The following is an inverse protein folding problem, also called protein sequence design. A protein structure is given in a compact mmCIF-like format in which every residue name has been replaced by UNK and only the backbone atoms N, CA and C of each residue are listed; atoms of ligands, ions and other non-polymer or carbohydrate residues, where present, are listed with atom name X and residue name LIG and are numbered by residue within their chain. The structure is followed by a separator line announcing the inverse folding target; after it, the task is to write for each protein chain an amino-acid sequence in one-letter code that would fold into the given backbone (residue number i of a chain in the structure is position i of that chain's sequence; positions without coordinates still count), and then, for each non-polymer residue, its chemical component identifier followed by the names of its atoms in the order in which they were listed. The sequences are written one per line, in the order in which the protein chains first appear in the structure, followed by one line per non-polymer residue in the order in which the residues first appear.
data_IF_571132767703
#
_entry.id   IF_571132767703
#
_cell.length_a   1.000
_cell.length_b   1.000
_cell.length_c   1.000
_cell.angle_alpha   90.00
_cell.angle_beta   90.00
_cell.angle_gamma   90.00
#
_symmetry.space_group_name_H-M   'P 1'
#
loop_
_entity.id
_entity.type
_entity.pdbx_description
1 polymer ?
#
# COMPACT_ATOMS: atom_id res chain seq x y z
N UNK A 1 -4.81 -18.42 14.00
CA UNK A 1 -3.22 -17.59 14.51
C UNK A 1 -3.89 -16.17 13.46
N UNK A 2 -3.58 -14.66 14.12
CA UNK A 2 -4.25 -13.71 13.44
C UNK A 2 -3.51 -12.88 13.60
N UNK A 3 -2.22 -12.86 13.90
CA UNK A 3 -1.12 -11.70 13.98
C UNK A 3 0.07 -12.97 13.62
N UNK A 4 1.20 -11.60 12.34
CA UNK A 4 2.19 -12.36 11.57
C UNK A 4 3.09 -11.36 11.50
N UNK A 5 4.51 -11.59 11.51
CA UNK A 5 5.62 -10.49 11.60
C UNK A 5 5.69 -11.07 9.74
N UNK A 6 5.59 -10.20 8.57
CA UNK A 6 5.63 -10.26 7.65
C UNK A 6 6.76 -9.45 6.93
N UNK A 7 7.04 -8.19 7.27
CA UNK A 7 8.22 -7.20 7.01
C UNK A 7 9.03 -7.51 7.96
N UNK A 8 10.35 -6.88 7.00
CA UNK A 8 12.28 -6.61 7.94
C UNK A 8 11.78 -5.79 8.89
N UNK A 9 12.22 -5.69 10.30
CA UNK A 9 12.64 -5.15 11.17
C UNK A 9 13.14 -3.80 10.96
N UNK A 10 13.21 -2.43 11.28
CA UNK A 10 14.09 -1.36 11.06
C UNK A 10 14.58 -0.74 12.24
N UNK A 11 15.93 -0.71 12.20
CA UNK A 11 16.61 -0.34 13.62
C UNK A 11 16.83 1.49 13.31
N UNK A 12 16.29 2.17 14.08
CA UNK A 12 15.91 3.52 14.35
C UNK A 12 16.95 3.87 15.70
N UNK A 13 18.01 4.37 15.87
CA UNK A 13 18.22 5.12 17.14
C UNK A 13 18.47 4.52 18.43
N UNK A 14 19.12 3.30 17.44
CA UNK A 14 19.66 2.18 18.56
C UNK A 14 18.24 1.42 18.68
N UNK A 15 17.29 1.48 18.42
CA UNK A 15 15.91 0.12 18.74
C UNK A 15 15.95 -0.59 17.28
N UNK A 16 15.71 -1.70 17.63
CA UNK A 16 14.85 -2.46 16.54
C UNK A 16 13.33 -2.40 16.66
N UNK A 17 12.82 -1.68 15.63
CA UNK A 17 10.90 -1.91 15.55
C UNK A 17 10.64 -2.84 14.74
N UNK A 18 9.60 -3.32 15.09
CA UNK A 18 8.75 -4.43 15.10
C UNK A 18 7.51 -4.17 14.72
N UNK A 19 6.87 -4.54 13.67
CA UNK A 19 5.34 -4.12 13.59
C UNK A 19 4.84 -5.35 13.08
N UNK A 20 3.89 -5.91 12.49
CA UNK A 20 3.01 -6.77 12.48
C UNK A 20 1.85 -6.73 11.52
N UNK A 21 1.64 -7.73 10.82
CA UNK A 21 0.16 -7.90 9.95
C UNK A 21 -0.88 -8.51 10.84
N UNK A 22 -1.90 -8.08 11.13
CA UNK A 22 -3.61 -8.40 11.52
C UNK A 22 -3.90 -8.79 10.47
N UNK A 23 -5.15 -10.56 10.72
CA UNK A 23 -5.88 -10.50 9.68
C UNK A 23 -7.16 -9.68 9.87
N UNK A 24 -6.91 -8.51 9.66
CA UNK A 24 -7.81 -7.64 9.72
C UNK A 24 -9.41 -7.17 9.34
N UNK A 25 -9.57 -8.09 8.40
CA UNK A 25 -10.80 -8.62 7.86
C UNK A 25 -12.09 -9.22 8.71
N UNK A 26 -11.47 -9.91 9.63
CA UNK A 26 -12.51 -11.39 10.21
C UNK A 26 -13.39 -11.37 11.16
N UNK A 27 -13.10 -9.92 12.25
CA UNK A 27 -13.77 -9.96 13.30
C UNK A 27 -13.43 -8.40 13.93
N UNK A 28 -14.34 -7.94 15.14
CA UNK A 28 -14.03 -6.40 15.41
C UNK A 28 -12.75 -6.47 16.83
N UNK A 29 -13.09 -7.73 17.22
CA UNK A 29 -11.86 -8.09 18.63
C UNK A 29 -10.62 -8.28 18.16
N UNK A 30 -9.99 -8.16 17.19
CA UNK A 30 -8.77 -9.05 16.49
C UNK A 30 -7.46 -8.67 17.57
N UNK A 31 -5.99 -9.28 17.51
CA UNK A 31 -5.44 -9.01 18.63
C UNK A 31 -4.78 -7.44 17.81
N UNK A 32 -4.01 -6.76 18.98
CA UNK A 32 -3.61 -5.49 18.74
C UNK A 32 -2.68 -5.48 17.34
N UNK A 33 -2.82 -4.64 16.93
CA UNK A 33 -1.49 -3.65 15.67
C UNK A 33 -0.09 -3.38 16.12
N UNK A 34 -0.13 -3.20 17.41
CA UNK A 34 1.12 -2.68 18.47
C UNK A 34 2.08 -3.02 17.99
N UNK A 35 3.05 -1.74 17.64
CA UNK A 35 4.31 -1.70 17.55
C UNK A 35 5.47 -1.94 18.79
N UNK A 36 6.60 -2.23 18.62
CA UNK A 36 7.42 -2.31 19.79
C UNK A 36 8.53 -2.15 19.58
N UNK A 37 9.78 -1.64 20.45
CA UNK A 37 10.80 -1.15 20.22
C UNK A 37 11.58 -2.34 20.99
N UNK A 38 12.94 -2.56 20.50
CA UNK A 38 13.70 -3.72 21.31
C UNK A 38 15.11 -3.05 21.43
N UNK A 39 15.82 -3.70 22.12
CA UNK A 39 17.60 -3.71 22.14
C UNK A 39 17.81 -4.35 21.00
N UNK A 40 18.64 -4.38 20.01
CA UNK A 40 19.28 -4.86 18.67
C UNK A 40 20.67 -5.98 19.54
N UNK A 41 21.14 -5.92 20.50
CA UNK A 41 21.98 -6.49 20.80
C UNK A 41 21.17 -7.10 22.11
N UNK A 42 20.22 -7.36 22.83
CA UNK A 42 20.05 -8.09 23.70
C UNK A 42 18.76 -8.64 23.47
N UNK A 43 17.66 -8.27 22.78
CA UNK A 43 16.34 -8.74 22.81
C UNK A 43 15.63 -7.94 23.75
N UNK A 44 15.96 -7.28 24.44
CA UNK A 44 15.16 -6.32 25.64
C UNK A 44 14.00 -5.39 24.78
N UNK A 45 12.78 -5.98 25.66
CA UNK A 45 11.45 -4.34 24.81
C UNK A 45 12.39 -3.51 26.14
N UNK A 46 12.23 -2.58 24.81
CA UNK A 46 12.16 -1.22 25.29
C UNK A 46 10.84 -0.31 25.58
N UNK A 47 10.53 -0.75 24.58
CA UNK A 47 9.11 0.09 24.59
C UNK A 47 7.77 -0.54 23.39
N UNK A 48 6.62 -0.79 23.57
CA UNK A 48 5.48 -0.61 22.96
C UNK A 48 4.30 0.34 22.38
N UNK A 49 4.25 0.65 21.80
CA UNK A 49 3.20 1.49 20.89
C UNK A 49 2.40 0.89 20.69
N UNK A 50 0.83 1.21 22.05
CA UNK A 50 -0.24 0.43 21.69
C UNK A 50 -1.02 1.84 21.58
N UNK A 51 -2.07 1.79 19.97
CA UNK A 51 -2.68 2.90 19.84
C UNK A 51 -4.15 3.36 21.12
N UNK A 52 -4.34 2.31 21.88
CA UNK A 52 -5.28 2.50 22.76
C UNK A 52 -5.09 2.85 24.27
N UNK A 53 -3.29 3.24 24.24
CA UNK A 53 -2.68 3.55 25.54
C UNK A 53 -1.76 4.61 25.26
N UNK A 54 -2.03 5.10 24.65
CA UNK A 54 -1.50 6.52 23.99
C UNK A 54 -1.04 7.25 25.42
N UNK A 55 0.77 7.35 25.42
CA UNK A 55 1.48 7.73 26.19
C UNK A 55 1.89 6.95 26.58
N UNK A 56 1.56 5.38 27.14
CA UNK A 56 2.00 4.28 27.88
C UNK A 56 2.66 3.57 26.99
N UNK A 57 3.96 3.26 27.08
CA UNK A 57 5.22 3.01 26.13
C UNK A 57 5.72 1.83 26.70
N UNK A 58 4.82 0.98 28.07
CA UNK A 58 5.48 -0.12 28.70
C UNK A 58 4.32 -1.46 28.19
N UNK A 59 4.75 -2.54 28.58
CA UNK A 59 3.66 -3.69 28.39
C UNK A 59 2.60 -3.96 29.34
N UNK A 60 1.34 -4.47 29.11
CA UNK A 60 0.20 -3.85 29.90
C UNK A 60 0.33 -4.59 31.25
N UNK A 61 -0.40 -4.38 32.56
CA UNK A 61 -0.15 -5.24 33.73
C UNK A 61 -0.56 -6.71 33.41
N UNK A 62 0.50 -7.22 34.54
CA UNK A 62 0.08 -8.73 34.41
C UNK A 62 -1.61 -8.88 34.49
N UNK A 63 -2.07 -9.99 33.80
CA UNK A 63 -3.79 -9.98 33.77
C UNK A 63 -4.55 -8.40 32.65
N UNK A 64 -3.62 -7.74 31.99
CA UNK A 64 -3.83 -7.04 30.93
C UNK A 64 -3.57 -7.44 29.50
N UNK A 65 -4.15 -6.79 28.44
CA UNK A 65 -3.55 -6.53 27.10
C UNK A 65 -3.39 -5.92 26.43
N UNK A 66 -3.05 -5.67 25.37
CA UNK A 66 -2.95 -4.45 24.40
C UNK A 66 -4.34 -4.27 23.75
N UNK A 67 -4.55 -3.17 23.38
CA UNK A 67 -5.92 -3.09 22.89
C UNK A 67 -6.58 -3.96 21.49
N UNK A 68 -7.42 -4.11 21.42
CA UNK A 68 -8.01 -5.10 20.43
C UNK A 68 -8.77 -4.44 19.15
N UNK A 69 -8.53 -4.76 18.14
CA UNK A 69 -9.23 -4.47 16.94
C UNK A 69 -8.00 -2.72 16.13
N UNK A 70 -6.69 -2.62 17.14
CA UNK A 70 -6.69 -1.22 16.63
C UNK A 70 -5.68 -1.80 14.98
N UNK A 71 -5.31 -0.48 14.35
CA UNK A 71 -4.61 -0.34 12.98
C UNK A 71 -3.24 -1.19 13.61
N UNK A 72 -2.97 -1.67 12.50
CA UNK A 72 -1.54 -2.75 12.46
C UNK A 72 -0.62 -2.37 11.80
N UNK A 73 0.44 -2.67 11.73
CA UNK A 73 1.82 -1.94 10.86
C UNK A 73 2.41 -2.84 10.47
N UNK A 74 1.60 -3.54 8.98
CA UNK A 74 2.11 -5.01 8.78
C UNK A 74 3.12 -4.63 7.36
N UNK A 75 3.78 -3.32 6.78
CA UNK A 75 4.46 -2.39 6.13
C UNK A 75 5.84 -2.74 6.56
N UNK A 76 6.58 -2.14 5.79
CA UNK A 76 8.44 -1.57 5.98
C UNK A 76 7.81 0.07 6.22
N UNK A 77 8.95 -0.06 7.70
CA UNK A 77 8.81 1.15 8.39
C UNK A 77 10.47 2.20 7.87
N UNK A 78 10.31 3.33 7.82
CA UNK A 78 11.94 4.00 7.47
C UNK A 78 11.77 4.89 9.01
N UNK A 79 13.64 5.04 8.98
CA UNK A 79 14.06 6.01 10.35
C UNK A 79 14.91 7.09 9.99
N UNK A 80 14.80 7.98 10.51
CA UNK A 80 15.87 9.31 10.35
C UNK A 80 16.56 9.25 12.46
N UNK A 81 17.73 9.08 11.98
CA UNK A 81 18.45 8.91 13.21
C UNK A 81 19.17 10.46 13.56
N UNK A 82 18.87 11.33 12.51
CA UNK A 82 19.06 12.82 13.22
C UNK A 82 18.21 13.35 13.91
N UNK A 83 16.50 12.65 13.69
CA UNK A 83 15.77 13.19 14.44
C UNK A 83 15.27 12.74 15.88
N UNK A 84 15.57 11.38 15.60
CA UNK A 84 15.62 10.12 16.71
C UNK A 84 13.90 9.61 16.45
N UNK A 85 13.85 9.65 15.42
CA UNK A 85 12.60 9.36 15.12
C UNK A 85 11.70 7.76 13.60
N UNK A 86 10.87 7.15 14.05
CA UNK A 86 10.43 5.91 12.90
C UNK A 86 9.71 6.89 12.51
N UNK A 87 9.19 6.14 11.00
CA UNK A 87 7.98 6.60 10.45
C UNK A 87 6.99 5.36 10.31
N UNK A 88 5.95 5.01 10.54
CA UNK A 88 5.37 3.81 11.35
C UNK A 88 3.94 4.04 10.38
N UNK A 89 3.72 3.49 9.07
CA UNK A 89 2.50 4.02 8.24
C UNK A 89 1.29 2.36 8.76
N UNK A 90 0.17 3.01 8.96
CA UNK A 90 -1.02 1.98 9.31
C UNK A 90 -1.73 1.75 8.68
N UNK A 91 -2.57 0.67 9.03
CA UNK A 91 -3.54 -0.12 8.73
C UNK A 91 -4.93 0.94 9.25
N UNK A 92 -6.12 -0.28 8.97
CA UNK A 92 -7.29 0.63 8.89
C UNK A 92 -7.86 -0.23 10.18
N UNK A 93 -8.48 0.08 11.30
CA UNK A 93 -8.82 -0.57 12.33
C UNK A 93 -10.33 -1.67 11.85
N UNK A 94 -10.40 -2.63 12.73
CA UNK A 94 -10.40 -4.24 12.10
C UNK A 94 -12.13 -3.57 12.78
N UNK A 95 -12.88 -4.36 11.52
CA UNK A 95 -12.93 -4.91 10.67
C UNK A 95 -12.64 -3.76 9.54
N UNK A 96 -12.02 -4.50 8.26
CA UNK A 96 -12.10 -3.01 7.05
C UNK A 96 -12.94 -2.78 6.63
N UNK A 97 -14.41 -3.16 5.99
CA UNK A 97 -15.07 -2.89 5.71
C UNK A 97 -16.85 -2.33 6.55
N UNK A 98 -16.24 -2.26 7.55
CA UNK A 98 -17.51 -1.53 8.85
C UNK A 98 -16.92 -1.27 9.93
N UNK A 99 -17.40 0.34 10.09
CA UNK A 99 -16.94 0.79 10.82
C UNK A 99 -17.55 1.48 12.11
N UNK A 100 -19.06 0.83 11.75
CA UNK A 100 -19.71 2.19 13.17
C UNK A 100 -19.78 1.49 14.90
N UNK A 101 -18.38 0.43 15.03
CA UNK A 101 -18.07 0.39 16.40
C UNK A 101 -17.01 0.90 16.51
N UNK A 102 -16.10 1.54 15.62
CA UNK A 102 -14.73 2.08 15.67
C UNK A 102 -15.28 3.45 16.76
N UNK A 103 -14.48 3.59 18.00
CA UNK A 103 -13.90 4.51 18.86
C UNK A 103 -13.22 5.48 18.09
N UNK A 104 -13.22 6.56 18.62
CA UNK A 104 -12.41 7.88 18.38
C UNK A 104 -10.87 7.24 18.06
N UNK A 105 -9.91 7.13 19.47
CA UNK A 105 -9.01 6.38 19.23
C UNK A 105 -8.70 5.54 18.36
N UNK A 106 -9.31 4.68 17.62
CA UNK A 106 -9.26 3.42 17.00
C UNK A 106 -9.21 4.49 15.20
N UNK A 107 -9.80 5.64 15.19
CA UNK A 107 -9.75 6.04 14.29
C UNK A 107 -8.55 6.86 14.27
N UNK A 108 -8.17 7.69 15.09
CA UNK A 108 -7.60 8.51 15.13
C UNK A 108 -5.93 8.26 14.56
N UNK A 109 -5.43 7.12 14.61
CA UNK A 109 -3.99 6.66 13.84
C UNK A 109 -5.05 5.64 12.85
N UNK A 110 -5.79 5.24 12.31
CA UNK A 110 -5.89 4.55 11.02
C UNK A 110 -5.31 5.35 9.73
N UNK A 111 -5.31 4.65 9.27
CA UNK A 111 -4.87 4.83 7.63
C UNK A 111 -3.88 5.88 7.68
N UNK A 112 -2.99 6.16 8.11
CA UNK A 112 -2.09 7.29 8.43
C UNK A 112 -0.74 6.80 8.90
N UNK A 113 0.11 7.88 8.71
CA UNK A 113 1.62 7.96 8.57
C UNK A 113 1.86 8.35 10.30
N UNK A 114 2.54 7.39 10.70
CA UNK A 114 3.06 8.11 12.34
C UNK A 114 4.32 8.42 12.61
N UNK A 115 4.77 9.60 12.74
CA UNK A 115 6.42 9.17 13.65
C UNK A 115 6.25 8.90 15.10
N UNK A 116 6.80 8.15 15.83
CA UNK A 116 7.62 7.30 16.86
C UNK A 116 8.60 8.03 16.86
N UNK A 117 8.95 8.56 18.23
CA UNK A 117 10.13 8.93 19.34
C UNK A 117 11.05 7.66 19.26
N UNK A 118 11.88 7.00 18.56
CA UNK A 118 12.43 5.83 18.79
C UNK A 118 12.85 5.33 19.75
N UNK A 119 13.68 6.12 20.83
CA UNK A 119 14.43 5.60 22.09
C UNK A 119 12.52 5.56 23.45
N UNK A 120 11.87 6.60 23.09
CA UNK A 120 10.75 6.18 24.38
C UNK A 120 9.62 5.45 23.57
N UNK A 121 9.60 5.19 22.12
CA UNK A 121 7.99 4.96 22.03
C UNK A 121 7.03 6.01 21.93
N UNK A 122 7.41 6.78 21.88
CA UNK A 122 6.13 8.21 22.41
C UNK A 122 6.08 8.78 20.60
N UNK A 123 4.36 9.03 20.78
CA UNK A 123 4.20 9.72 19.19
C UNK A 123 4.27 10.88 18.92
N UNK A 124 5.08 11.51 17.96
CA UNK A 124 5.20 12.98 17.54
C UNK A 124 4.93 13.73 17.23
N UNK A 125 4.66 12.89 16.14
CA UNK A 125 3.54 13.46 15.22
C UNK A 125 2.25 12.44 13.94
N UNK A 126 1.03 12.93 13.74
CA UNK A 126 0.79 11.55 12.71
C UNK A 126 0.08 12.65 11.81
N UNK A 127 0.06 12.35 10.81
CA UNK A 127 -1.12 12.78 9.31
C UNK A 127 -2.06 11.50 8.73
N UNK A 128 -3.25 11.53 8.76
CA UNK A 128 -4.15 10.36 8.84
C UNK A 128 -4.16 10.67 6.98
N UNK A 129 -4.18 9.60 6.03
CA UNK A 129 -4.42 9.59 4.89
C UNK A 129 -6.09 9.37 4.74
N UNK A 130 -6.41 8.42 5.21
CA UNK A 130 -7.87 8.05 5.21
C UNK A 130 -8.61 8.26 6.00
N UNK A 131 -9.43 9.23 6.52
CA UNK A 131 -10.37 9.24 7.52
C UNK A 131 -11.36 8.27 7.67
N UNK A 132 -11.59 7.56 8.72
CA UNK A 132 -12.70 6.63 9.38
C UNK A 132 -12.53 5.29 8.33
N UNK A 133 -11.36 5.06 7.27
CA UNK A 133 -11.34 4.17 6.63
C UNK A 133 -12.49 2.84 6.50
N UNK A 134 -13.63 2.69 5.89
CA UNK A 134 -14.38 1.16 5.65
C UNK A 134 -14.00 1.03 4.03
N UNK A 135 -12.84 0.87 3.57
CA UNK A 135 -12.00 0.71 2.13
C UNK A 135 -11.19 -0.12 1.84
N UNK A 136 -10.38 -0.38 3.10
CA UNK A 136 -8.96 -1.08 2.77
C UNK A 136 -8.39 -0.13 2.35
N UNK A 137 -8.54 1.52 2.87
CA UNK A 137 -6.98 1.91 2.38
C UNK A 137 -6.30 2.30 3.12
N UNK A 138 -5.54 1.38 3.54
CA UNK A 138 -4.39 1.68 4.85
C UNK A 138 -3.35 2.38 3.89
N UNK A 139 -2.06 2.62 4.57
CA UNK A 139 -0.99 2.92 4.28
C UNK A 139 0.16 1.86 4.09
N UNK A 140 0.23 1.06 2.91
CA UNK A 140 0.92 0.01 2.98
C UNK A 140 2.54 0.46 2.25
N UNK A 141 3.20 1.79 1.61
CA UNK A 141 3.91 1.92 1.16
C UNK A 141 4.83 2.21 2.42
N UNK A 142 6.06 1.76 1.88
CA UNK A 142 7.49 2.29 2.81
C UNK A 142 6.97 3.91 2.83
N UNK A 143 7.37 4.76 4.29
CA UNK A 143 7.46 5.89 4.20
C UNK A 143 8.79 6.35 3.11
N UNK A 144 8.54 7.37 2.15
CA UNK A 144 10.51 7.75 1.80
C UNK A 144 10.71 9.24 2.13
N UNK A 145 12.06 8.81 3.30
CA UNK A 145 12.52 10.19 3.33
C UNK A 145 13.31 10.96 2.12
N UNK A 146 13.43 12.40 1.96
CA UNK A 146 14.00 13.01 1.23
C UNK A 146 14.27 14.32 1.38
N UNK A 147 15.29 14.57 0.86
CA UNK A 147 15.73 16.35 0.61
C UNK A 147 15.17 16.70 -0.72
N UNK A 148 13.54 17.29 -0.29
CA UNK A 148 12.76 17.78 -1.47
C UNK A 148 13.14 19.13 -1.63
N UNK A 149 13.00 19.35 -2.86
CA UNK A 149 13.36 20.73 -3.79
C UNK A 149 11.90 21.08 -3.82
N UNK A 150 11.74 22.22 -2.87
CA UNK A 150 10.21 23.44 -3.10
C UNK A 150 10.66 24.50 -3.39
N UNK A 151 10.72 25.50 -4.66
CA UNK A 151 10.74 26.62 -5.24
C UNK A 151 12.31 27.10 -5.03
N UNK A 152 13.03 25.93 -5.03
CA UNK A 152 14.47 25.87 -4.47
C UNK A 152 15.30 25.64 -3.40
N UNK A 153 14.20 25.79 -2.41
CA UNK A 153 14.53 25.69 -0.78
C UNK A 153 14.65 23.77 -1.16
N UNK A 154 15.62 23.16 -0.46
CA UNK A 154 15.29 22.14 0.21
C UNK A 154 14.80 21.80 1.61
N UNK A 155 13.99 21.00 1.75
CA UNK A 155 13.20 20.53 2.68
C UNK A 155 13.16 19.11 2.87
N UNK A 156 13.44 18.88 4.46
CA UNK A 156 13.62 17.30 4.39
C UNK A 156 11.74 16.72 4.86
N UNK A 157 11.63 16.15 3.99
CA UNK A 157 10.44 15.74 3.62
C UNK A 157 10.23 13.95 3.67
N UNK A 158 9.23 13.56 3.90
CA UNK A 158 8.16 12.32 3.95
C UNK A 158 7.46 12.01 2.71
N UNK A 159 7.75 11.06 1.91
CA UNK A 159 6.87 10.88 0.75
C UNK A 159 6.22 9.61 1.22
N UNK A 160 4.86 10.12 1.38
CA UNK A 160 3.81 9.14 1.79
C UNK A 160 2.63 8.40 0.86
N UNK A 161 2.80 7.03 -0.24
CA UNK A 161 2.91 6.78 -1.13
C UNK A 161 1.27 6.25 -0.42
N UNK A 162 0.41 5.70 -1.42
CA UNK A 162 -1.22 5.43 -0.63
C UNK A 162 -2.06 3.88 -1.88
N UNK A 163 -2.83 4.07 -0.97
CA UNK A 163 -3.31 2.80 -1.94
C UNK A 163 -4.62 3.33 -2.75
N UNK A 164 -4.96 4.78 -2.25
CA UNK A 164 -5.42 5.98 -2.96
C UNK A 164 -5.03 5.97 -3.96
N UNK A 165 -4.06 5.76 -4.66
CA UNK A 165 -3.16 6.24 -5.80
C UNK A 165 -2.60 7.69 -5.68
N UNK A 166 -2.45 8.22 -4.25
CA UNK A 166 -2.19 9.76 -4.33
C UNK A 166 -0.71 9.38 -3.49
N UNK A 167 0.07 10.53 -3.59
CA UNK A 167 0.83 11.11 -2.89
C UNK A 167 1.12 12.42 -1.66
N UNK A 168 1.48 12.00 -0.58
CA UNK A 168 1.29 12.97 -0.01
C UNK A 168 3.00 12.94 0.62
N UNK A 169 3.20 14.40 0.73
CA UNK A 169 4.54 15.26 0.94
C UNK A 169 4.57 15.87 2.63
N UNK A 170 4.67 15.38 3.67
CA UNK A 170 4.85 15.98 4.64
C UNK A 170 6.19 16.30 5.22
N UNK A 171 6.28 17.65 5.85
CA UNK A 171 7.97 17.92 6.57
C UNK A 171 7.86 16.83 7.53
N UNK A 172 9.39 16.04 7.20
CA UNK A 172 9.21 14.60 8.11
C UNK A 172 9.66 14.96 9.86
N UNK A 173 9.96 16.14 10.19
CA UNK A 173 9.46 16.63 11.68
C UNK A 173 8.57 17.06 12.12
N UNK A 174 7.60 17.38 11.59
CA UNK A 174 6.49 17.83 12.20
C UNK A 174 4.96 17.84 11.40
N UNK A 175 5.24 16.33 11.00
CA UNK A 175 4.18 15.72 10.07
C UNK A 175 3.02 17.02 8.94
N UNK A 176 2.96 18.69 8.68
CA UNK A 176 2.71 19.40 7.98
C UNK A 176 2.83 19.02 6.78
N UNK A 177 2.10 19.54 5.78
CA UNK A 177 2.29 19.32 4.48
C UNK A 177 2.67 20.27 3.64
N UNK A 178 3.68 19.48 2.78
CA UNK A 178 4.54 20.43 1.68
C UNK A 178 3.79 20.87 0.79
N UNK A 179 3.32 20.08 0.25
CA UNK A 179 2.15 20.41 -0.61
C UNK A 179 0.93 20.19 -0.44
N UNK A 180 0.10 21.21 -1.77
CA UNK A 180 -1.49 21.05 -1.29
C UNK A 180 -2.12 20.00 -0.72
N UNK A 181 -2.81 19.88 0.07
CA UNK A 181 -3.80 18.98 0.48
C UNK A 181 -5.41 19.25 0.49
N UNK A 182 -6.27 18.79 0.01
CA UNK A 182 -7.55 19.59 -0.11
C UNK A 182 -8.62 18.91 0.71
N UNK A 183 -9.17 19.13 1.80
CA UNK A 183 -10.43 18.23 2.42
C UNK A 183 -11.58 18.42 1.27
N UNK A 184 -12.00 17.47 0.50
CA UNK A 184 -12.78 17.19 -0.26
C UNK A 184 -14.51 16.50 0.22
N UNK A 185 -15.94 16.80 -0.05
CA UNK A 185 -16.96 16.18 0.73
C UNK A 185 -16.68 14.89 -0.38
N UNK A 186 -16.79 13.61 0.09
CA UNK A 186 -17.58 12.39 -0.52
C UNK A 186 -18.72 11.63 -0.42
N UNK A 187 -18.95 10.81 -0.90
CA UNK A 187 -19.96 10.31 -0.48
C UNK A 187 -20.45 9.54 0.57
N UNK A 188 -21.83 9.53 1.45
CA UNK A 188 -21.81 8.68 2.98
C UNK A 188 -22.53 7.75 2.82
N UNK A 189 -22.15 6.78 3.99
CA UNK A 189 -22.82 5.37 4.10
C UNK A 189 -23.98 5.44 3.97
N UNK A 190 -25.01 4.27 4.02
CA UNK A 190 -26.52 4.19 3.73
C UNK A 190 -27.00 2.87 4.61
N UNK A 191 -25.80 2.25 5.27
CA UNK A 191 -25.62 1.22 5.85
C UNK A 191 -26.60 1.78 7.35
N UNK A 192 -26.97 0.75 7.36
CA UNK A 192 -27.63 1.17 9.16
C UNK A 192 -26.48 1.00 10.29
N UNK A 193 -26.21 1.71 11.18
CA UNK A 193 -25.02 1.74 12.11
C UNK A 193 -24.07 1.93 11.90
N UNK A 194 -23.66 2.58 10.61
CA UNK A 194 -22.37 2.65 10.02
C UNK A 194 -21.89 4.41 10.01
N UNK A 195 -21.39 5.04 10.04
CA UNK A 195 -20.94 6.28 9.89
C UNK A 195 -19.61 6.65 8.76
N UNK A 196 -19.76 7.75 8.34
CA UNK A 196 -18.84 8.01 7.47
C UNK A 196 -18.15 9.66 7.80
N UNK A 197 -16.96 9.72 7.41
CA UNK A 197 -17.04 11.06 7.34
C UNK A 197 -17.05 11.88 6.19
N UNK A 198 -17.75 13.21 6.60
CA UNK A 198 -18.17 14.03 6.05
C UNK A 198 -17.32 14.72 4.39
N UNK A 199 -15.89 14.56 4.82
CA UNK A 199 -14.68 14.66 4.38
C UNK A 199 -13.62 13.76 4.24
N UNK A 200 -12.82 14.03 2.85
CA UNK A 200 -11.45 13.28 3.00
C UNK A 200 -10.30 14.10 2.40
N UNK A 201 -9.48 13.46 3.02
CA UNK A 201 -8.26 14.87 2.37
C UNK A 201 -7.54 13.79 0.98
N UNK A 202 -7.53 14.96 0.10
CA UNK A 202 -7.12 14.55 -1.44
C UNK A 202 -5.50 15.18 -1.78
N UNK A 203 -4.32 14.68 -1.78
CA UNK A 203 -3.24 15.10 -2.30
C UNK A 203 -3.48 15.86 -3.66
N UNK A 204 -3.73 17.04 -3.80
CA UNK A 204 -3.95 18.20 -4.86
C UNK A 204 -2.58 18.64 -5.45
N UNK A 205 -1.48 18.65 -4.59
CA UNK A 205 -0.23 19.58 -4.88
C UNK A 205 0.34 18.29 -5.68
N UNK A 206 0.21 17.12 -5.53
CA UNK A 206 1.22 16.37 -6.32
C UNK A 206 0.06 15.86 -7.39
N UNK A 207 0.84 14.85 -8.67
CA UNK A 207 0.20 14.35 -9.38
C UNK A 207 -0.77 12.88 -8.67
N UNK A 208 -1.64 12.98 -9.02
CA UNK A 208 -2.54 11.66 -9.02
C UNK A 208 -2.69 10.60 -10.11
N UNK A 209 -2.61 9.29 -9.30
CA UNK A 209 -2.34 8.08 -10.13
C UNK A 209 -3.94 7.58 -10.53
N UNK A 210 -5.15 7.89 -9.97
CA UNK A 210 -6.21 7.45 -9.69
C UNK A 210 -7.12 7.92 -10.84
N UNK A 211 -7.95 6.88 -11.30
CA UNK A 211 -8.99 7.73 -12.27
C UNK A 211 -9.96 8.54 -11.34
N UNK A 212 -10.09 9.98 -11.95
CA UNK A 212 -10.87 10.86 -11.23
C UNK A 212 -12.45 10.77 -11.02
N UNK A 213 -13.24 9.74 -11.78
CA UNK A 213 -14.23 9.14 -11.81
C UNK A 213 -14.17 8.04 -12.71
N UNK A 214 -14.84 7.18 -12.60
CA UNK A 214 -15.20 6.12 -13.53
C UNK A 214 -16.66 6.38 -14.33
N UNK A 215 -16.30 6.08 -15.59
CA UNK A 215 -17.69 6.38 -16.41
C UNK A 215 -17.72 4.92 -17.84
N UNK A 216 -19.03 5.05 -18.47
CA UNK A 216 -18.89 4.25 -19.39
C UNK A 216 -17.63 3.49 -20.19
N UNK A 217 -17.05 4.71 -20.36
CA UNK A 217 -16.19 4.97 -21.36
C UNK A 217 -14.58 4.28 -20.78
N UNK A 218 -14.52 3.81 -19.52
CA UNK A 218 -13.77 3.50 -18.87
C UNK A 218 -13.78 1.97 -18.43
N UNK A 219 -14.86 1.32 -19.33
CA UNK A 219 -15.69 -0.49 -19.25
C UNK A 219 -14.78 -0.88 -20.65
N UNK A 220 -14.03 -1.76 -20.24
CA UNK A 220 -13.65 -2.96 -21.41
C UNK A 220 -14.35 -4.19 -21.65
N UNK A 221 -14.21 -4.79 -22.72
CA UNK A 221 -14.41 -6.18 -22.64
C UNK A 221 -13.71 -6.88 -24.15
N UNK A 222 -13.36 -7.88 -24.17
CA UNK A 222 -13.01 -8.65 -24.98
C UNK A 222 -14.03 -8.86 -26.65
N UNK A 223 -14.90 -9.05 -26.06
CA UNK A 223 -16.47 -9.10 -26.98
C UNK A 223 -16.81 -8.19 -26.78
N UNK A 224 -18.39 -7.85 -27.97
CA UNK A 224 -19.29 -6.93 -27.46
C UNK A 224 -20.13 -7.49 -26.11
N UNK A 225 -20.16 -9.12 -26.07
CA UNK A 225 -20.68 -9.44 -24.69
C UNK A 225 -20.31 -9.09 -23.77
N UNK A 226 -19.03 -9.65 -23.79
CA UNK A 226 -18.29 -9.20 -22.73
C UNK A 226 -17.82 -7.50 -22.00
N UNK A 227 -18.40 -6.52 -22.60
CA UNK A 227 -18.13 -5.15 -22.66
C UNK A 227 -19.76 -4.77 -22.43
N UNK A 228 -20.71 -5.87 -22.66
CA UNK A 228 -21.71 -5.45 -22.26
C UNK A 228 -22.20 -6.01 -20.64
N UNK A 229 -21.53 -7.42 -20.64
CA UNK A 229 -21.50 -7.91 -19.22
C UNK A 229 -21.12 -6.78 -18.45
N UNK A 230 -19.75 -6.27 -18.70
CA UNK A 230 -19.08 -5.21 -17.41
C UNK A 230 -20.40 -4.19 -17.24
N UNK A 231 -20.53 -3.37 -18.28
CA UNK A 231 -21.37 -2.42 -18.41
C UNK A 231 -22.72 -2.61 -17.19
N UNK A 232 -23.41 -3.62 -17.74
CA UNK A 232 -24.84 -4.09 -16.73
C UNK A 232 -24.21 -4.52 -15.61
N UNK A 233 -23.20 -4.99 -14.99
CA UNK A 233 -22.17 -4.94 -14.09
C UNK A 233 -21.98 -3.48 -13.29
N UNK A 234 -21.43 -2.37 -13.75
CA UNK A 234 -21.00 -1.35 -13.44
C UNK A 234 -22.51 -0.41 -13.10
N UNK A 235 -23.67 -0.60 -14.09
CA UNK A 235 -24.80 -0.14 -13.90
C UNK A 235 -25.36 -1.00 -12.70
N UNK A 236 -25.00 -2.20 -11.83
CA UNK A 236 -26.30 -2.76 -10.79
C UNK A 236 -25.38 -2.34 -9.67
N UNK A 237 -24.04 -1.51 -9.87
CA UNK A 237 -23.32 -1.51 -8.38
C UNK A 237 -23.72 -0.03 -8.15
N UNK A 238 -23.74 0.29 -6.80
CA UNK A 238 -23.40 2.19 -6.31
C UNK A 238 -21.99 2.37 -6.81
N UNK A 239 -22.03 3.58 -7.42
CA UNK A 239 -20.62 4.78 -7.22
C UNK A 239 -20.94 6.08 -7.83
N UNK A 240 -20.97 6.81 -6.51
CA UNK A 240 -21.00 8.44 -6.96
C UNK A 240 -19.48 8.93 -7.12
N UNK A 241 -18.65 8.36 -7.22
CA UNK A 241 -17.33 8.53 -7.75
C UNK A 241 -16.02 8.14 -6.52
N UNK A 242 -15.13 8.66 -6.52
CA UNK A 242 -14.02 8.40 -5.34
C UNK A 242 -14.42 7.92 -4.30
N UNK A 243 -13.90 7.00 -2.76
CA UNK A 243 -14.66 7.15 -1.52
C UNK A 243 -16.11 6.46 -1.75
N UNK A 244 -16.81 6.30 -2.30
CA UNK A 244 -17.91 5.84 -2.84
C UNK A 244 -18.44 4.52 -1.50
N UNK A 245 -18.72 4.81 -0.49
CA UNK A 245 -18.79 3.83 0.77
C UNK A 245 -19.55 2.24 0.57
N UNK A 246 -18.82 1.12 1.19
CA UNK A 246 -19.95 -0.45 1.20
C UNK A 246 -21.04 0.18 1.12
N UNK A 247 -21.70 -1.17 0.15
CA UNK A 247 -23.45 -1.10 0.19
C UNK A 247 -23.69 -2.43 0.44
N UNK A 248 -25.12 -3.01 0.54
CA UNK A 248 -25.29 -4.10 0.17
C UNK A 248 -25.79 -4.70 -1.35
N UNK A 249 -26.33 -3.55 -1.98
CA UNK A 249 -26.63 -3.34 -3.62
C UNK A 249 -24.89 -3.57 -4.40
N UNK A 250 -24.14 -3.73 -3.40
CA UNK A 250 -22.38 -3.61 -4.12
C UNK A 250 -22.17 -2.32 -4.72
N UNK A 251 -20.73 -1.90 -4.15
CA UNK A 251 -19.68 -0.92 -4.62
C UNK A 251 -19.07 -0.90 -5.09
N UNK A 252 -18.89 -0.26 -6.42
CA UNK A 252 -17.69 -0.16 -7.48
C UNK A 252 -16.66 0.59 -6.03
N UNK A 253 -15.57 -0.33 -6.13
CA UNK A 253 -14.32 0.22 -5.46
C UNK A 253 -13.30 0.56 -5.91
N UNK A 254 -12.39 1.52 -6.60
CA UNK A 254 -11.45 1.89 -7.61
C UNK A 254 -10.69 3.44 -6.61
N UNK A 255 -9.66 3.09 -5.99
CA UNK A 255 -8.43 1.93 -6.33
C UNK A 255 -9.12 0.77 -5.21
N UNK A 256 -8.84 -0.28 -5.67
CA UNK A 256 -8.86 -1.62 -5.02
C UNK A 256 -8.37 -1.72 -3.67
N UNK A 257 -8.74 -2.61 -3.03
CA UNK A 257 -7.86 -3.01 -1.62
C UNK A 257 -6.35 -3.48 -2.27
N UNK A 258 -5.58 -4.27 -3.43
CA UNK A 258 -4.84 -3.87 -3.78
C UNK A 258 -3.96 -2.69 -3.83
N UNK A 259 -4.69 -1.50 -3.92
CA UNK A 259 -4.32 -0.37 -3.99
C UNK A 259 -4.11 0.07 -5.50
N UNK A 260 -3.64 1.15 -5.26
CA UNK A 260 -2.44 1.94 -6.34
C UNK A 260 -1.21 1.48 -6.25
N UNK A 261 -0.55 2.59 -4.98
CA UNK A 261 0.58 2.04 -4.68
C UNK A 261 0.74 1.45 -3.42
N UNK A 262 1.48 -0.21 -3.17
CA UNK A 262 1.01 -0.96 -1.75
C UNK A 262 2.74 -0.42 -1.79
N UNK A 263 2.83 -2.11 -0.72
CA UNK A 263 4.27 -2.85 -0.04
C UNK A 263 5.61 -2.58 -0.94
N UNK A 264 4.89 -2.39 -2.30
CA UNK A 264 6.09 -1.79 -3.09
C UNK A 264 7.24 -0.17 -3.04
N UNK A 265 6.35 0.22 -2.45
CA UNK A 265 6.53 1.96 -2.20
C UNK A 265 7.05 2.60 -3.45
N UNK A 266 7.74 3.49 -3.23
CA UNK A 266 8.19 4.22 -4.46
C UNK A 266 10.20 4.74 -4.24
N UNK A 267 10.36 5.25 -5.22
CA UNK A 267 11.41 4.69 -5.93
C UNK A 267 12.24 6.48 -5.58
N UNK A 268 13.48 6.99 -5.29
CA UNK A 268 13.70 8.16 -5.72
C UNK A 268 14.92 8.32 -6.02
N UNK A 269 15.32 9.44 -7.31
CA UNK A 269 16.80 9.70 -7.22
C UNK A 269 17.01 11.57 -6.63
N UNK A 270 17.45 11.54 -5.60
CA UNK A 270 17.23 12.98 -4.82
C UNK A 270 18.20 13.73 -5.61
N UNK A 271 19.04 13.54 -6.28
CA UNK A 271 19.88 14.55 -7.01
C UNK A 271 19.37 15.06 -8.04
N UNK A 272 18.91 14.69 -9.15
CA UNK A 272 17.81 14.73 -10.11
C UNK A 272 16.33 15.38 -9.49
N UNK A 273 16.04 14.90 -8.51
CA UNK A 273 14.88 15.12 -7.74
C UNK A 273 13.60 14.14 -8.70
N UNK A 274 13.62 13.20 -8.95
CA UNK A 274 12.98 12.00 -9.77
C UNK A 274 12.60 11.03 -9.38
N UNK A 275 10.92 10.44 -8.55
CA UNK A 275 10.43 9.78 -8.35
C UNK A 275 9.82 8.43 -8.90
N UNK A 276 10.25 7.61 -8.96
CA UNK A 276 9.44 6.29 -9.94
C UNK A 276 8.31 5.77 -8.95
N UNK A 277 7.10 5.61 -9.05
CA UNK A 277 5.89 5.18 -8.98
C UNK A 277 5.72 4.21 -9.89
N UNK A 278 5.30 3.18 -8.99
CA UNK A 278 4.68 1.70 -9.32
C UNK A 278 2.95 1.68 -8.90
N UNK A 279 2.36 2.16 -9.83
CA UNK A 279 0.51 2.69 -9.80
C UNK A 279 -0.31 0.97 -10.27
N UNK A 280 -0.98 0.70 -9.43
CA UNK A 280 -2.25 -0.52 -10.34
C UNK A 280 -3.62 0.60 -10.32
N UNK A 281 -4.09 0.03 -11.48
CA UNK A 281 -5.21 0.59 -11.88
C UNK A 281 -6.73 -1.13 -11.36
N UNK A 282 -6.56 -1.94 -10.76
CA UNK A 282 -7.92 -2.72 -10.36
C UNK A 282 -8.67 -1.97 -9.50
N UNK A 283 -9.69 -2.07 -10.25
CA UNK A 283 -11.37 -2.38 -9.84
C UNK A 283 -11.28 -3.15 -8.76
N UNK A 284 -12.43 -3.31 -7.58
CA UNK A 284 -12.70 -4.21 -6.71
C UNK A 284 -14.59 -3.80 -6.64
N UNK A 285 -15.26 -4.74 -6.35
CA UNK A 285 -16.75 -5.02 -5.78
C UNK A 285 -16.67 -5.16 -4.42
N UNK A 286 -16.87 -4.10 -3.72
CA UNK A 286 -17.48 -4.45 -2.08
C UNK A 286 -19.16 -5.16 -1.91
N UNK A 287 -19.23 -6.26 -1.64
CA UNK A 287 -20.86 -5.99 -1.43
C UNK A 287 -20.86 -6.34 -0.03
N UNK A 288 -21.81 -5.92 1.12
CA UNK A 288 -22.45 -6.24 2.30
C UNK A 288 -23.00 -6.72 2.00
N UNK A 289 -23.17 -8.07 3.51
CA UNK A 289 -24.54 -8.91 3.48
C UNK A 289 -24.72 -8.86 4.77
N UNK A 290 -26.08 -8.63 5.06
CA UNK A 290 -26.38 -8.57 6.51
C UNK A 290 -26.26 -9.55 6.47
N UNK A 291 -26.18 -9.91 7.97
CA UNK A 291 -26.15 -11.28 8.27
C UNK A 291 -27.40 -12.17 8.64
N UNK A 292 -28.47 -11.78 9.02
CA UNK A 292 -30.21 -12.73 8.66
C UNK A 292 -30.05 -13.04 7.17
N UNK A 293 -29.35 -12.35 5.99
CA UNK A 293 -29.22 -12.93 4.85
C UNK A 293 -28.61 -14.28 4.56
N UNK A 294 -28.35 -14.83 5.80
CA UNK A 294 -27.10 -16.10 5.56
C UNK A 294 -25.46 -15.66 5.17
N UNK A 295 -24.93 -15.40 6.51
CA UNK A 295 -23.57 -15.85 5.94
C UNK A 295 -23.01 -17.38 5.77
N UNK A 296 -22.10 -17.12 4.85
CA UNK A 296 -21.97 -18.45 3.90
C UNK A 296 -21.37 -19.59 5.34
N UNK A 297 -22.18 -20.63 5.54
CA UNK A 297 -22.23 -21.19 6.92
C UNK A 297 -20.56 -21.39 7.06
N UNK A 298 -20.22 -21.24 8.36
CA UNK A 298 -19.05 -21.31 9.76
C UNK A 298 -18.34 -22.35 9.28
N UNK A 299 -18.37 -23.30 8.50
CA UNK A 299 -17.71 -24.74 8.74
C UNK A 299 -16.80 -24.90 7.74
N UNK A 300 -17.00 -23.27 6.57
CA UNK A 300 -16.04 -23.61 5.69
C UNK A 300 -14.92 -22.67 5.57
N UNK A 301 -13.68 -22.61 6.53
CA UNK A 301 -12.19 -22.05 5.96
C UNK A 301 -12.44 -20.04 6.21
N UNK A 302 -11.61 -19.87 6.60
CA UNK A 302 -11.07 -17.91 6.98
C UNK A 302 -11.57 -17.26 6.05
N UNK A 303 -11.75 -17.94 5.23
CA UNK A 303 -12.11 -16.40 3.51
C UNK A 303 -12.68 -17.03 2.75
N UNK A 304 -13.52 -18.26 2.41
CA UNK A 304 -14.11 -18.99 1.13
C UNK A 304 -15.47 -18.35 1.28
N UNK A 305 -15.70 -18.24 0.13
CA UNK A 305 -17.05 -17.52 -0.14
C UNK A 305 -17.00 -15.77 0.28
N UNK A 306 -15.81 -15.22 0.40
CA UNK A 306 -15.60 -13.54 1.29
C UNK A 306 -14.49 -12.82 -0.11
N UNK A 307 -13.69 -13.88 -0.56
CA UNK A 307 -12.54 -12.85 -1.56
C UNK A 307 -12.10 -12.13 -0.32
N UNK A 308 -11.73 -10.97 -0.25
CA UNK A 308 -10.72 -10.60 0.80
C UNK A 308 -11.72 -9.58 1.88
N UNK A 309 -12.51 -9.72 1.68
CA UNK A 309 -13.89 -8.78 2.71
C UNK A 309 -13.99 -9.74 4.04
N UNK A 310 -13.84 -11.38 4.03
CA UNK A 310 -14.24 -11.81 4.93
C UNK A 310 -15.33 -11.55 5.66
N UNK A 311 -15.32 -12.25 6.68
CA UNK A 311 -17.09 -12.79 8.02
C UNK A 311 -16.93 -11.58 8.85
N UNK A 312 -16.26 -10.49 8.87
CA UNK A 312 -16.68 -9.19 9.99
C UNK A 312 -17.22 -9.36 10.95
N UNK A 313 -16.78 -10.73 11.96
CA UNK A 313 -17.70 -11.00 13.32
C UNK A 313 -17.58 -10.14 14.11
N UNK A 314 -18.89 -9.84 14.78
CA UNK A 314 -18.86 -9.13 15.61
C UNK A 314 -19.96 -7.70 14.73
N UNK A 315 -20.19 -7.25 13.49
CA UNK A 315 -20.85 -5.93 12.82
C UNK A 315 -22.00 -6.63 12.68
N UNK A 316 -22.91 -6.19 11.97
CA UNK A 316 -24.14 -6.81 11.17
C UNK A 316 -23.91 -7.20 10.06
N UNK A 317 -23.01 -6.94 9.48
CA UNK A 317 -22.71 -7.53 8.02
C UNK A 317 -21.48 -8.45 7.82
N UNK A 318 -21.41 -9.03 6.75
CA UNK A 318 -20.14 -9.27 5.84
C UNK A 318 -19.75 -8.83 4.75
N UNK A 319 -18.46 -8.72 4.53
CA UNK A 319 -18.16 -8.36 2.93
C UNK A 319 -17.43 -9.38 2.18
N UNK A 320 -17.86 -9.67 1.17
CA UNK A 320 -17.30 -9.99 0.08
C UNK A 320 -17.43 -8.67 -0.62
N UNK A 321 -15.86 -8.99 -1.08
CA UNK A 321 -14.61 -7.96 -2.05
C UNK A 321 -14.30 -8.96 -2.80
N UNK A 322 -14.06 -8.58 -4.41
CA UNK A 322 -13.50 -9.57 -4.95
C UNK A 322 -13.14 -8.52 -6.68
N UNK A 323 -12.32 -8.67 -7.40
CA UNK A 323 -12.06 -7.76 -8.53
C UNK A 323 -13.38 -8.10 -9.96
N UNK A 324 -13.69 -6.64 -10.08
CA UNK A 324 -14.18 -6.21 -10.60
C UNK A 324 -14.28 -6.66 -12.37
N UNK A 325 -14.68 -7.80 -12.60
CA UNK A 325 -14.23 -8.82 -13.36
C UNK A 325 -15.58 -9.25 -14.29
N UNK A 326 -15.36 -9.54 -15.36
CA UNK A 326 -16.51 -9.83 -16.35
C UNK A 326 -16.59 -11.52 -15.79
N UNK A 327 -18.07 -11.99 -17.01
CA UNK A 327 -17.96 -13.46 -16.48
C UNK A 327 -16.32 -14.35 -17.04
N UNK A 328 -15.93 -13.93 -18.01
CA UNK A 328 -14.34 -14.58 -18.56
C UNK A 328 -13.12 -14.49 -17.64
N UNK A 329 -13.58 -13.62 -16.35
CA UNK A 329 -12.42 -12.94 -15.31
C UNK A 329 -11.82 -12.31 -15.43
N UNK A 330 -11.69 -11.38 -16.94
CA UNK A 330 -10.51 -10.34 -17.12
C UNK A 330 -11.82 -9.21 -16.20
N UNK A 331 -10.30 -8.02 -16.38
CA UNK A 331 -10.86 -6.69 -15.53
C UNK A 331 -11.74 -6.14 -16.47
N UNK A 332 -12.91 -5.51 -15.82
CA UNK A 332 -13.70 -4.68 -16.39
C UNK A 332 -13.18 -3.33 -16.90
N UNK A 333 -12.53 -2.37 -16.47
CA UNK A 333 -11.89 -1.48 -16.69
C UNK A 333 -10.44 -1.57 -17.49
N UNK A 334 -10.56 -0.56 -18.22
CA UNK A 334 -9.98 -0.62 -19.29
C UNK A 334 -8.70 -0.14 -18.85
N UNK A 335 -7.48 -1.19 -19.63
CA UNK A 335 -5.87 -0.72 -19.35
C UNK A 335 -5.71 0.22 -19.45
N UNK A 336 -4.15 0.56 -18.51
CA UNK A 336 -3.56 0.02 -18.30
C UNK A 336 -4.04 -0.58 -17.00
N UNK A 337 -3.43 -1.58 -16.57
CA UNK A 337 -4.09 -2.47 -15.65
C UNK A 337 -3.01 -1.91 -14.24
N UNK A 338 -1.85 -1.24 -14.64
CA UNK A 338 -0.41 -1.35 -13.59
C UNK A 338 0.31 -0.52 -14.73
N UNK A 339 1.13 0.25 -14.07
CA UNK A 339 2.07 1.56 -14.99
C UNK A 339 3.13 1.34 -14.03
N UNK A 340 4.37 2.09 -14.65
CA UNK A 340 5.72 2.73 -13.97
C UNK A 340 5.44 3.92 -14.72
N UNK A 341 5.70 4.92 -13.87
CA UNK A 341 6.02 6.29 -13.87
C UNK A 341 6.78 7.17 -13.72
N UNK A 342 7.07 8.09 -13.80
CA UNK A 342 8.25 9.20 -13.09
C UNK A 342 7.36 10.49 -12.83
N UNK A 343 7.92 10.86 -11.94
CA UNK A 343 7.82 12.22 -11.38
C UNK A 343 8.60 12.87 -11.14
N UNK A 344 9.15 14.73 -11.81
CA UNK A 344 10.05 15.27 -11.37
C UNK A 344 9.14 16.46 -10.22
N UNK A 345 10.43 15.77 -9.33
CA UNK A 345 9.92 16.35 -7.82
C UNK A 345 9.84 18.20 -7.79
N UNK A 346 10.38 18.45 -8.71
CA UNK A 346 10.54 19.84 -8.38
C UNK A 346 9.71 20.75 -9.06
N UNK A 347 8.72 19.75 -10.15
CA UNK A 347 8.11 20.96 -10.47
C UNK A 347 6.96 20.32 -10.31
N UNK A 348 6.48 18.80 -9.90
CA UNK A 348 5.30 18.05 -9.55
C UNK A 348 4.73 17.84 -10.63
N UNK A 349 5.50 17.29 -11.38
CA UNK A 349 4.23 16.57 -12.55
C UNK A 349 4.89 15.27 -13.08
N UNK A 350 4.15 14.50 -13.27
CA UNK A 350 4.32 13.19 -14.35
C UNK A 350 5.46 13.81 -15.56
N UNK A 351 6.34 13.58 -15.88
CA UNK A 351 7.51 13.37 -16.85
C UNK A 351 7.05 12.56 -18.08
N UNK A 352 6.37 10.97 -17.21
CA UNK A 352 5.77 10.18 -18.44
C UNK A 352 5.25 9.14 -17.33
N UNK A 353 4.37 8.20 -17.82
CA UNK A 353 3.80 7.43 -17.55
C UNK A 353 3.69 5.79 -18.21
N UNK A 354 3.43 4.42 -18.23
CA UNK A 354 3.47 3.85 -19.22
C UNK A 354 3.21 2.48 -18.44
N UNK A 355 2.29 1.61 -19.11
CA UNK A 355 1.98 -0.04 -18.98
C UNK A 355 3.12 -0.72 -19.33
N UNK A 356 3.79 -1.62 -18.30
CA UNK A 356 4.27 -2.61 -18.65
C UNK A 356 3.83 -3.61 -19.26
N UNK A 357 4.48 -4.40 -20.48
CA UNK A 357 3.90 -5.64 -20.94
C UNK A 357 3.29 -5.36 -22.63
N UNK A 358 2.65 -6.01 -23.35
CA UNK A 358 2.11 -6.47 -24.78
C UNK A 358 1.47 -5.23 -25.36
N UNK A 359 1.50 -3.62 -26.12
CA UNK A 359 0.61 -2.92 -26.44
C UNK A 359 0.29 -1.97 -25.34
N UNK A 360 1.38 -1.65 -24.38
CA UNK A 360 1.16 -0.88 -23.06
C UNK A 360 0.17 -1.84 -22.26
N UNK A 361 -0.53 -2.45 -22.08
CA UNK A 361 -1.52 -3.31 -21.58
C UNK A 361 -1.32 -2.98 -20.21
N UNK A 362 0.27 -3.08 -19.42
CA UNK A 362 0.05 -2.56 -18.24
C UNK A 362 -0.10 -4.24 -17.29
N UNK A 363 0.28 -4.50 -17.42
CA UNK A 363 0.27 -6.02 -16.47
C UNK A 363 0.23 -5.26 -15.01
N UNK A 364 -0.63 -5.99 -14.16
CA UNK A 364 -0.22 -6.07 -12.64
C UNK A 364 1.22 -6.22 -11.95
N UNK A 365 1.60 -5.22 -11.09
CA UNK A 365 3.27 -5.88 -10.27
C UNK A 365 2.65 -5.48 -8.88
N UNK A 366 3.58 -6.39 -8.64
CA UNK A 366 3.42 -6.61 -7.08
C UNK A 366 4.70 -6.07 -5.98
N UNK A 367 6.21 -6.28 -7.10
CA UNK A 367 7.21 -5.13 -6.17
C UNK A 367 7.51 -4.21 -6.72
N UNK A 368 8.37 -3.27 -5.74
CA UNK A 368 8.95 -2.13 -6.18
C UNK A 368 9.83 -2.06 -7.20
N UNK A 369 10.56 -0.94 -7.50
CA UNK A 369 11.48 -0.78 -8.58
C UNK A 369 12.24 -0.17 -7.65
N UNK A 370 13.78 0.09 -7.66
CA UNK A 370 14.81 0.79 -7.41
C UNK A 370 15.55 1.64 -8.67
N UNK A 371 16.14 2.83 -8.23
CA UNK A 371 17.18 3.98 -8.87
C UNK A 371 18.00 3.91 -9.09
N UNK A 372 18.88 3.93 -10.11
CA UNK A 372 20.41 4.18 -9.50
C UNK A 372 21.08 5.57 -10.40
N UNK A 373 22.17 6.05 -10.53
CA UNK A 373 22.75 7.18 -10.52
C UNK A 373 22.71 7.12 -11.96
N UNK A 374 23.35 6.09 -12.80
CA UNK A 374 23.01 6.08 -14.06
C UNK A 374 21.59 6.31 -14.78
N UNK A 375 20.78 7.01 -14.10
CA UNK A 375 19.56 6.85 -14.98
C UNK A 375 18.64 5.82 -15.04
N UNK A 376 19.20 4.94 -14.42
CA UNK A 376 18.19 3.40 -14.87
C UNK A 376 17.04 3.25 -13.65
N UNK A 377 16.02 2.29 -13.89
CA UNK A 377 14.98 1.98 -12.86
C UNK A 377 15.13 0.49 -12.91
N UNK A 378 14.91 -0.23 -12.11
CA UNK A 378 15.06 -1.42 -12.35
C UNK A 378 13.88 -2.08 -11.26
N UNK A 379 12.87 -3.28 -12.62
CA UNK A 379 11.92 -3.44 -11.71
C UNK A 379 11.99 -5.09 -12.62
N UNK A 380 11.13 -6.08 -11.59
CA UNK A 380 11.02 -7.19 -11.96
C UNK A 380 9.82 -7.75 -11.39
N UNK A 381 8.76 -6.99 -10.90
CA UNK A 381 7.49 -6.92 -9.88
C UNK A 381 6.31 -7.47 -10.64
N UNK A 382 6.53 -7.02 -12.49
CA UNK A 382 5.46 -6.95 -13.33
C UNK A 382 5.03 -9.12 -13.51
N UNK A 383 3.73 -8.81 -13.66
CA UNK A 383 3.62 -10.64 -13.84
C UNK A 383 3.95 -11.42 -14.56
N UNK A 384 5.07 -10.95 -15.70
CA UNK A 384 4.65 -11.39 -17.39
C UNK A 384 6.58 -12.06 -16.96
N UNK A 385 6.97 -11.74 -15.70
CA UNK A 385 8.29 -12.09 -15.16
C UNK A 385 9.26 -12.04 -15.53
N UNK A 386 9.57 -10.59 -16.03
CA UNK A 386 10.74 -10.41 -16.85
C UNK A 386 11.58 -9.43 -15.66
N UNK A 387 13.27 -9.05 -15.70
CA UNK A 387 13.62 -7.95 -14.74
C UNK A 387 14.17 -7.55 -16.05
N UNK A 388 13.64 -5.78 -15.82
CA UNK A 388 13.63 -5.07 -16.68
C UNK A 388 14.52 -3.63 -16.11
N UNK A 389 15.60 -3.09 -17.26
CA UNK A 389 16.66 -1.88 -16.96
C UNK A 389 15.80 -0.61 -17.83
N UNK A 390 14.93 -0.04 -17.64
CA UNK A 390 14.17 1.29 -18.24
C UNK A 390 14.79 2.20 -17.70
N UNK A 391 14.72 3.17 -18.74
CA UNK A 391 15.39 4.41 -18.86
C UNK A 391 14.76 5.62 -18.09
N UNK A 392 15.52 6.06 -16.86
CA UNK A 392 14.42 6.84 -16.36
C UNK A 392 13.65 8.45 -17.16
N UNK A 393 14.27 8.73 -17.78
CA UNK A 393 13.77 10.00 -18.37
C UNK A 393 13.03 9.44 -19.69
N UNK A 394 13.00 8.88 -20.57
CA UNK A 394 12.46 8.20 -21.50
C UNK A 394 11.28 7.36 -21.71
N UNK A 395 11.44 6.20 -20.28
CA UNK A 395 10.70 5.01 -20.26
C UNK A 395 10.86 3.79 -21.17
N UNK A 396 12.13 4.01 -22.03
CA UNK A 396 12.16 3.20 -22.80
C UNK A 396 12.67 2.03 -22.05
N UNK A 397 12.68 0.74 -22.33
CA UNK A 397 13.49 -0.63 -21.59
C UNK A 397 14.51 -0.93 -22.41
N UNK A 398 15.63 -0.65 -21.92
CA UNK A 398 17.06 -0.47 -22.41
C UNK A 398 17.73 -1.97 -22.62
N UNK A 399 17.23 -2.67 -21.88
CA UNK A 399 17.55 -4.40 -20.99
C UNK A 399 16.66 -5.02 -20.83
N UNK A 400 16.14 -6.44 -20.83
CA UNK A 400 15.60 -7.41 -20.06
C UNK A 400 16.01 -8.55 -19.65
N UNK A 401 15.44 -9.17 -19.45
CA UNK A 401 15.66 -10.70 -18.66
C UNK A 401 14.77 -11.46 -18.78
N UNK A 402 14.84 -13.08 -19.15
CA UNK A 402 13.24 -13.52 -18.78
C UNK A 402 13.57 -14.37 -17.57
N UNK A 403 12.86 -14.28 -16.38
CA UNK A 403 12.34 -14.91 -15.07
C UNK A 403 11.17 -16.21 -15.17
N UNK A 404 11.62 -16.92 -14.22
CA UNK A 404 10.76 -17.94 -14.48
C UNK A 404 9.38 -17.67 -13.82
N UNK A 405 9.39 -16.03 -12.87
CA UNK A 405 7.92 -15.91 -12.28
C UNK A 405 8.53 -14.26 -12.24
N UNK A 406 7.57 -13.30 -11.83
CA UNK A 406 7.45 -12.31 -11.00
C UNK A 406 7.90 -11.96 -9.57
N UNK A 407 8.88 -11.33 -9.37
CA UNK A 407 9.48 -10.85 -8.26
C UNK A 407 8.43 -10.39 -7.35
N UNK A 408 8.11 -10.88 -6.30
CA UNK A 408 7.17 -10.40 -5.32
C UNK A 408 8.04 -9.60 -4.41
N UNK A 409 9.30 -9.20 -4.54
CA UNK A 409 10.03 -8.48 -3.71
C UNK A 409 11.09 -7.19 -4.57
N UNK A 410 11.18 -6.02 -4.25
CA UNK A 410 11.80 -5.31 -4.90
C UNK A 410 13.48 -5.43 -5.30
N UNK A 411 13.87 -5.76 -6.29
CA UNK A 411 15.04 -6.00 -6.71
C UNK A 411 16.09 -5.07 -5.84
N UNK A 412 17.44 -5.37 -5.87
CA UNK A 412 18.44 -4.48 -5.16
C UNK A 412 19.83 -4.59 -5.93
N UNK A 413 20.46 -3.46 -5.60
CA UNK A 413 22.12 -3.23 -6.08
C UNK A 413 23.05 -3.25 -4.75
N UNK A 414 24.26 -4.12 -5.40
CA UNK A 414 25.25 -3.78 -4.06
C UNK A 414 26.49 -3.45 -5.44
N UNK A 415 27.52 -3.11 -4.73
CA UNK A 415 29.29 -3.35 -5.15
C UNK A 415 29.90 -4.55 -4.29
N UNK A 416 30.27 -5.62 -4.89
CA UNK A 416 31.05 -6.61 -4.36
C UNK A 416 32.09 -6.31 -3.55
N UNK A 417 32.66 -6.30 -1.92
CA UNK A 417 33.87 -6.19 -1.60
C UNK A 417 34.76 -6.88 -2.73
N UNK A 418 34.31 -8.11 -2.65
CA UNK A 418 35.36 -9.28 -2.94
C UNK A 418 35.69 -9.41 -4.62
N UNK A 419 34.62 -8.62 -5.45
CA UNK A 419 34.84 -8.44 -6.84
C UNK A 419 35.22 -6.85 -7.70
N UNK A 420 34.79 -6.07 -6.87
CA UNK A 420 34.78 -4.46 -6.92
C UNK A 420 33.72 -4.02 -8.53
N UNK A 421 32.90 -5.27 -8.61
CA UNK A 421 31.71 -4.92 -9.63
C UNK A 421 30.17 -5.03 -8.82
N UNK A 422 29.30 -3.89 -9.51
CA UNK A 422 28.18 -3.83 -8.97
C UNK A 422 27.69 -4.91 -9.53
N UNK A 423 26.33 -5.08 -8.70
CA UNK A 423 25.32 -5.94 -8.60
C UNK A 423 24.17 -5.85 -8.96
N UNK A 424 23.08 -6.16 -9.52
CA UNK A 424 21.82 -6.19 -9.53
C UNK A 424 20.81 -7.67 -8.71
N UNK A 425 20.43 -7.70 -7.72
CA UNK A 425 20.24 -9.36 -7.35
C UNK A 425 18.19 -9.07 -7.80
N UNK A 426 17.73 -10.11 -7.69
CA UNK A 426 16.28 -9.98 -7.85
C UNK A 426 16.10 -11.92 -7.11
N UNK A 427 14.95 -11.49 -5.90
CA UNK A 427 14.54 -12.86 -5.68
C UNK A 427 13.29 -13.29 -6.47
N UNK A 428 12.71 -14.64 -7.13
CA UNK A 428 12.28 -15.32 -8.01
C UNK A 428 11.03 -16.20 -6.81
N UNK A 429 10.12 -15.79 -6.08
CA UNK A 429 9.52 -16.66 -5.38
C UNK A 429 9.22 -18.37 -6.24
N UNK A 430 9.15 -19.10 -5.33
CA UNK A 430 8.90 -20.88 -5.76
C UNK A 430 7.89 -21.53 -5.86
N UNK A 431 7.66 -22.15 -6.19
CA UNK A 431 6.57 -23.14 -5.70
C UNK A 431 6.89 -24.43 -4.87
N UNK A 432 6.44 -25.22 -3.96
CA UNK A 432 6.98 -26.71 -3.25
C UNK A 432 7.58 -27.60 -4.18
N UNK A 433 7.65 -27.35 -5.36
CA UNK A 433 8.55 -28.38 -6.35
C UNK A 433 9.63 -27.49 -7.31
N UNK A 434 10.18 -26.66 -7.45
CA UNK A 434 10.71 -25.62 -7.75
C UNK A 434 11.79 -24.56 -6.92
N UNK A 435 11.55 -24.65 -5.50
CA UNK A 435 12.24 -23.59 -4.77
C UNK A 435 12.32 -21.89 -5.14
N UNK A 436 12.47 -21.33 -4.17
CA UNK A 436 12.70 -19.89 -4.70
C UNK A 436 14.37 -19.88 -5.26
N UNK A 437 14.46 -19.05 -6.07
CA UNK A 437 15.87 -18.31 -6.36
C UNK A 437 16.21 -17.04 -6.17
N UNK A 438 17.56 -17.05 -5.58
CA UNK A 438 18.14 -15.31 -6.13
C UNK A 438 19.04 -15.39 -7.19
N UNK A 439 18.54 -14.29 -7.97
CA UNK A 439 19.92 -14.05 -9.18
C UNK A 439 20.29 -13.09 -9.28
N UNK A 440 21.34 -12.94 -9.52
CA UNK A 440 22.65 -11.94 -9.91
C UNK A 440 23.07 -11.44 -10.96
N UNK A 441 22.95 -10.06 -11.58
CA UNK A 441 23.12 -9.71 -12.42
C UNK A 441 24.41 -8.82 -12.53
N UNK A 442 25.16 -8.68 -12.97
CA UNK A 442 26.65 -8.21 -13.57
C UNK A 442 26.93 -7.75 -14.67
N UNK A 443 27.21 -6.87 -15.11
CA UNK A 443 28.23 -6.80 -16.60
C UNK A 443 29.54 -7.15 -16.98
N UNK A 444 29.20 -8.36 -18.01
CA UNK A 444 30.60 -9.46 -18.45
C UNK A 444 31.53 -8.45 -17.73
N UNK A 445 33.00 -8.81 -17.00
CA UNK A 445 34.46 -8.25 -16.71
C UNK A 445 34.61 -8.13 -18.61
N UNK A 446 36.05 -7.16 -18.73
CA UNK A 446 36.92 -7.81 -20.08
C UNK A 446 37.77 -8.09 -20.14
N UNK A 447 37.82 -9.88 -18.95
CA UNK A 447 38.44 -10.74 -19.18
C UNK A 447 37.76 -12.15 -19.46
N UNK A 448 36.47 -11.88 -19.46
CA UNK A 448 35.34 -12.89 -19.45
C UNK A 448 34.66 -13.34 -21.05
N UNK A 449 35.88 -13.00 -21.93
CA UNK A 449 35.65 -12.99 -23.69
C UNK A 449 36.20 -14.13 -24.13
#
# INVERSE_FOLDING_TARGET
LYYFVTSPPTVASGALVVGGWVMDNQETEEPSGVVRGYDPRTGQLLWAWDIGREGKTVMPPEGSFYTRGTPNVWSLTSADDELGLVYVPTGNATPDYFGGHRTEVMDKFASSIVAIDAKTGLTRWHFQTTHHDIWDYDVPSQPTLIDFNLDGVKRKAVIVPTKRGELFVLDRATGEPLTEVTERDVAQTNLPHERSSATQPFSTGMPSFAHPRIGEQDLFGISPFDQIACRKAFYDLRYEGPMTPPSVQGTLHYPGPAGGMNWGSVAVDEERQLMVVNNLHLAFVIKMIPREEGVAGSREGISRGYGIGGPQRGTPFAARVGMFASPLGLPCLKPPYGEIAVVDLTTQKILWRRGMGPLDLGFPHAAGSFITAGGLIFNAGVIDGRLRAIDTLTGDVIWQDELRGASDATPMSYVSPATGRQYVLVTVPGNQETGGRVIAYALRGRSDS
#
